data_IF_617822918026
#
_entry.id   IF_617822918026
#
_cell.length_a   1.000
_cell.length_b   1.000
_cell.length_c   1.000
_cell.angle_alpha   90.00
_cell.angle_beta   90.00
_cell.angle_gamma   90.00
#
_symmetry.space_group_name_H-M   'P 1'
#
loop_
_entity.id
_entity.type
_entity.pdbx_description
1 polymer ?
2 polymer ?
3 non-polymer ?
4 non-polymer ?
5 water ?
#
# COMPACT_ATOMS: atom_id res chain seq x y z
N UNK A 9 13.68 -19.16 -6.38
CA UNK A 9 12.23 -19.14 -6.21
C UNK A 9 11.82 -19.08 -4.75
N UNK A 10 11.18 -17.98 -4.36
CA UNK A 10 10.63 -17.83 -3.01
C UNK A 10 9.13 -18.14 -2.99
N UNK A 11 8.67 -18.77 -1.91
CA UNK A 11 7.26 -19.15 -1.82
C UNK A 11 6.34 -17.99 -1.41
N UNK A 12 5.21 -17.86 -2.11
CA UNK A 12 4.21 -16.81 -1.79
C UNK A 12 3.62 -17.01 -0.39
N UNK A 13 3.18 -15.94 0.25
CA UNK A 13 2.68 -16.01 1.62
C UNK A 13 1.23 -15.57 1.66
N UNK A 14 0.41 -16.29 2.43
CA UNK A 14 -0.91 -15.78 2.83
C UNK A 14 -1.11 -15.95 4.31
N UNK A 15 -1.22 -14.85 5.03
CA UNK A 15 -1.50 -14.92 6.45
C UNK A 15 -2.99 -14.69 6.64
N UNK A 16 -3.56 -15.36 7.62
CA UNK A 16 -4.99 -15.28 7.86
C UNK A 16 -5.22 -15.22 9.35
N UNK A 17 -6.45 -14.95 9.73
CA UNK A 17 -6.78 -14.78 11.13
C UNK A 17 -6.70 -13.32 11.54
N UNK A 18 -6.93 -13.06 12.83
CA UNK A 18 -6.85 -11.69 13.36
C UNK A 18 -5.40 -11.21 13.40
N UNK A 19 -5.20 -9.91 13.17
CA UNK A 19 -3.87 -9.26 13.08
C UNK A 19 -3.09 -9.54 11.78
N UNK A 20 -3.67 -10.30 10.86
CA UNK A 20 -3.06 -10.61 9.57
C UNK A 20 -2.55 -9.35 8.83
N UNK A 21 -3.35 -8.28 8.82
CA UNK A 21 -3.01 -7.07 8.08
C UNK A 21 -1.80 -6.31 8.63
N UNK A 22 -1.72 -6.17 9.95
CA UNK A 22 -0.55 -5.58 10.60
C UNK A 22 0.69 -6.45 10.37
N UNK A 23 0.51 -7.77 10.49
CA UNK A 23 1.59 -8.72 10.21
C UNK A 23 2.06 -8.58 8.77
N UNK A 24 1.10 -8.43 7.86
CA UNK A 24 1.40 -8.20 6.45
C UNK A 24 2.23 -6.93 6.26
N UNK A 25 1.73 -5.82 6.78
CA UNK A 25 2.44 -4.55 6.71
C UNK A 25 3.88 -4.63 7.24
N UNK A 26 4.00 -5.10 8.47
CA UNK A 26 5.29 -5.11 9.15
C UNK A 26 6.32 -5.93 8.40
N UNK A 27 5.92 -7.07 7.86
CA UNK A 27 6.83 -7.88 7.06
C UNK A 27 7.33 -7.11 5.84
N UNK A 28 6.42 -6.44 5.14
CA UNK A 28 6.78 -5.68 3.96
C UNK A 28 7.67 -4.47 4.28
N UNK A 29 7.34 -3.74 5.34
CA UNK A 29 8.09 -2.53 5.67
C UNK A 29 9.37 -2.80 6.45
N UNK A 30 9.38 -3.86 7.27
CA UNK A 30 10.58 -4.17 8.07
C UNK A 30 11.63 -4.99 7.32
N UNK A 31 11.21 -5.86 6.41
CA UNK A 31 12.17 -6.65 5.64
C UNK A 31 11.88 -6.58 4.15
N UNK A 32 12.14 -5.41 3.54
CA UNK A 32 11.72 -5.07 2.17
C UNK A 32 12.50 -5.78 1.06
N UNK A 33 13.65 -6.36 1.40
CA UNK A 33 14.44 -7.10 0.44
C UNK A 33 13.98 -8.54 0.31
N UNK A 34 13.35 -9.06 1.37
CA UNK A 34 12.92 -10.44 1.39
C UNK A 34 11.45 -10.61 0.97
N UNK A 35 10.67 -9.55 1.15
CA UNK A 35 9.23 -9.62 0.91
C UNK A 35 8.75 -8.55 -0.08
N UNK A 36 7.72 -8.92 -0.84
CA UNK A 36 7.17 -8.00 -1.83
C UNK A 36 5.70 -8.24 -2.08
N UNK A 37 5.02 -7.22 -2.58
CA UNK A 37 3.66 -7.40 -3.02
C UNK A 37 3.69 -7.43 -4.55
N UNK A 38 2.81 -8.23 -5.16
CA UNK A 38 2.75 -8.32 -6.61
C UNK A 38 1.94 -7.20 -7.25
N UNK A 39 2.05 -7.09 -8.58
CA UNK A 39 1.28 -6.09 -9.34
C UNK A 39 -0.09 -6.61 -9.76
N UNK A 40 -1.17 -6.04 -9.18
CA UNK A 40 -2.50 -6.50 -9.60
C UNK A 40 -2.94 -5.88 -10.92
N UNK A 41 -3.98 -6.43 -11.55
CA UNK A 41 -4.61 -5.83 -12.75
C UNK A 41 -5.77 -4.95 -12.37
N UNK A 42 -5.98 -3.86 -13.09
CA UNK A 42 -7.20 -3.08 -12.84
C UNK A 42 -7.78 -2.48 -14.10
N UNK A 43 -9.11 -2.27 -14.11
CA UNK A 43 -9.74 -1.61 -15.25
C UNK A 43 -9.76 -0.10 -15.06
N UNK A 44 -9.26 0.34 -13.92
CA UNK A 44 -9.31 1.75 -13.61
C UNK A 44 -8.29 2.46 -14.48
N UNK A 45 -8.65 3.64 -15.01
CA UNK A 45 -7.66 4.47 -15.68
C UNK A 45 -6.48 4.81 -14.76
N UNK A 46 -5.28 4.80 -15.34
CA UNK A 46 -4.06 5.26 -14.69
C UNK A 46 -4.11 6.76 -14.37
N UNK A 47 -3.68 7.12 -13.17
CA UNK A 47 -3.64 8.53 -12.77
C UNK A 47 -2.22 9.05 -12.98
N UNK A 48 -2.05 10.37 -12.90
CA UNK A 48 -0.74 11.00 -13.17
C UNK A 48 0.39 10.48 -12.26
N UNK A 49 0.05 10.04 -11.04
CA UNK A 49 1.06 9.54 -10.12
C UNK A 49 1.23 8.03 -10.15
N UNK A 50 0.68 7.38 -11.17
CA UNK A 50 0.81 5.92 -11.28
C UNK A 50 1.59 5.53 -12.52
N UNK A 51 2.05 4.28 -12.54
CA UNK A 51 2.95 3.80 -13.58
C UNK A 51 2.59 2.38 -13.96
N UNK A 52 2.27 2.15 -15.24
CA UNK A 52 1.91 0.83 -15.74
C UNK A 52 3.02 -0.18 -15.44
N UNK A 53 2.63 -1.34 -14.94
CA UNK A 53 3.57 -2.39 -14.61
C UNK A 53 4.25 -2.24 -13.26
N UNK A 54 3.90 -1.19 -12.53
CA UNK A 54 4.44 -0.96 -11.19
C UNK A 54 3.29 -0.80 -10.19
N UNK A 55 2.49 0.24 -10.38
CA UNK A 55 1.28 0.39 -9.60
C UNK A 55 0.26 -0.73 -9.93
N UNK A 56 -0.19 -0.76 -11.18
CA UNK A 56 -1.04 -1.83 -11.69
C UNK A 56 -0.65 -2.21 -13.10
N UNK A 57 -1.13 -3.36 -13.55
CA UNK A 57 -1.27 -3.64 -14.97
C UNK A 57 -2.63 -3.08 -15.36
N UNK A 58 -2.65 -1.94 -16.03
CA UNK A 58 -3.92 -1.30 -16.35
C UNK A 58 -4.49 -1.93 -17.61
N UNK A 59 -5.71 -2.46 -17.51
CA UNK A 59 -6.37 -3.07 -18.67
C UNK A 59 -7.36 -2.14 -19.38
N UNK A 60 -7.35 -2.19 -20.70
CA UNK A 60 -8.20 -1.34 -21.54
C UNK A 60 -9.62 -1.84 -21.72
N UNK A 61 -9.87 -3.08 -21.31
CA UNK A 61 -11.16 -3.68 -21.59
C UNK A 61 -11.72 -4.45 -20.42
N UNK A 62 -12.68 -3.83 -19.77
CA UNK A 62 -13.41 -4.44 -18.69
C UNK A 62 -14.07 -5.75 -19.15
N UNK A 63 -14.49 -5.82 -20.41
CA UNK A 63 -15.09 -7.06 -20.88
C UNK A 63 -14.06 -8.17 -20.96
N UNK A 64 -12.89 -7.88 -21.53
CA UNK A 64 -11.84 -8.90 -21.62
C UNK A 64 -11.55 -9.38 -20.20
N UNK A 65 -11.51 -8.45 -19.25
CA UNK A 65 -11.22 -8.80 -17.89
C UNK A 65 -12.28 -9.65 -17.20
N UNK A 66 -13.55 -9.29 -17.36
CA UNK A 66 -14.66 -10.08 -16.80
C UNK A 66 -14.59 -11.50 -17.33
N UNK A 67 -14.16 -11.62 -18.57
CA UNK A 67 -14.02 -12.91 -19.21
C UNK A 67 -12.85 -13.68 -18.59
N UNK A 68 -11.75 -12.98 -18.36
CA UNK A 68 -10.59 -13.60 -17.74
C UNK A 68 -10.88 -14.02 -16.30
N UNK A 69 -11.75 -13.26 -15.62
CA UNK A 69 -12.20 -13.64 -14.29
C UNK A 69 -13.02 -14.93 -14.34
N UNK A 70 -13.93 -15.03 -15.32
CA UNK A 70 -14.79 -16.22 -15.45
C UNK A 70 -13.99 -17.45 -15.81
N UNK A 71 -12.85 -17.26 -16.46
CA UNK A 71 -11.97 -18.35 -16.86
C UNK A 71 -10.86 -18.63 -15.85
N UNK A 72 -11.03 -18.13 -14.63
CA UNK A 72 -10.14 -18.45 -13.52
C UNK A 72 -8.70 -18.02 -13.78
N UNK A 73 -8.52 -16.92 -14.50
CA UNK A 73 -7.18 -16.41 -14.77
C UNK A 73 -6.63 -15.60 -13.59
N UNK A 74 -7.47 -15.40 -12.56
CA UNK A 74 -7.03 -14.70 -11.35
C UNK A 74 -7.30 -15.57 -10.12
N UNK A 75 -6.41 -15.49 -9.14
CA UNK A 75 -6.60 -16.24 -7.90
C UNK A 75 -7.53 -15.48 -6.99
N UNK A 76 -7.70 -14.20 -7.30
CA UNK A 76 -8.66 -13.36 -6.58
C UNK A 76 -9.01 -12.12 -7.40
N UNK A 77 -10.30 -11.80 -7.48
CA UNK A 77 -10.77 -10.63 -8.22
C UNK A 77 -11.96 -9.97 -7.51
N UNK A 78 -12.02 -8.66 -7.58
CA UNK A 78 -13.07 -7.94 -6.90
C UNK A 78 -13.34 -6.61 -7.56
N UNK A 79 -14.43 -5.99 -7.15
CA UNK A 79 -14.76 -4.65 -7.58
C UNK A 79 -14.62 -3.72 -6.39
N UNK A 80 -14.22 -2.49 -6.65
CA UNK A 80 -14.14 -1.48 -5.63
C UNK A 80 -14.30 -0.14 -6.33
N UNK A 81 -15.38 0.57 -5.99
CA UNK A 81 -15.62 1.91 -6.51
C UNK A 81 -15.71 1.93 -8.04
N UNK A 82 -16.50 1.00 -8.58
CA UNK A 82 -16.79 0.91 -10.01
C UNK A 82 -15.77 0.18 -10.88
N UNK A 83 -14.60 -0.13 -10.33
CA UNK A 83 -13.51 -0.73 -11.11
C UNK A 83 -13.13 -2.13 -10.67
N UNK A 84 -12.66 -2.93 -11.61
CA UNK A 84 -12.27 -4.30 -11.29
C UNK A 84 -10.81 -4.34 -10.96
N UNK A 85 -10.49 -5.16 -9.99
CA UNK A 85 -9.12 -5.42 -9.57
C UNK A 85 -8.94 -6.91 -9.52
N UNK A 86 -7.84 -7.40 -10.09
CA UNK A 86 -7.58 -8.82 -10.10
C UNK A 86 -6.12 -9.12 -9.81
N UNK A 87 -5.87 -10.23 -9.14
CA UNK A 87 -4.52 -10.70 -8.85
C UNK A 87 -4.27 -11.97 -9.63
N UNK A 88 -3.26 -11.94 -10.50
CA UNK A 88 -3.08 -13.03 -11.45
C UNK A 88 -1.98 -13.96 -11.00
N UNK A 89 -2.07 -15.22 -11.41
CA UNK A 89 -1.04 -16.20 -11.12
C UNK A 89 0.35 -15.72 -11.58
N UNK A 90 0.41 -15.16 -12.79
CA UNK A 90 1.69 -14.73 -13.34
C UNK A 90 2.32 -13.57 -12.55
N UNK A 91 1.48 -12.74 -11.93
CA UNK A 91 2.01 -11.62 -11.16
C UNK A 91 2.62 -12.19 -9.90
N UNK A 92 1.92 -13.16 -9.34
CA UNK A 92 2.38 -13.84 -8.15
C UNK A 92 3.66 -14.57 -8.48
N UNK A 93 3.60 -15.31 -9.58
CA UNK A 93 4.74 -16.04 -10.11
C UNK A 93 5.95 -15.11 -10.31
N UNK A 94 5.70 -13.91 -10.83
CA UNK A 94 6.77 -12.98 -11.14
C UNK A 94 7.52 -12.44 -9.93
N UNK A 95 6.84 -12.28 -8.80
CA UNK A 95 7.51 -11.83 -7.59
C UNK A 95 8.41 -12.93 -7.05
N UNK A 96 7.91 -14.15 -7.09
CA UNK A 96 8.61 -15.31 -6.56
C UNK A 96 9.94 -15.59 -7.26
N UNK A 97 10.00 -15.39 -8.58
CA UNK A 97 11.23 -15.63 -9.35
C UNK A 97 12.35 -14.74 -8.84
N UNK A 98 12.00 -13.51 -8.45
CA UNK A 98 12.98 -12.54 -8.02
C UNK A 98 13.46 -12.77 -6.59
N UNK A 99 13.10 -13.92 -6.02
CA UNK A 99 13.57 -14.31 -4.70
C UNK A 99 12.88 -13.59 -3.55
N UNK A 100 11.68 -13.09 -3.79
CA UNK A 100 10.91 -12.41 -2.75
C UNK A 100 9.67 -13.21 -2.39
N UNK A 101 9.33 -13.22 -1.11
CA UNK A 101 8.08 -13.84 -0.70
C UNK A 101 6.95 -12.88 -1.00
N UNK A 102 6.09 -13.26 -1.94
CA UNK A 102 4.93 -12.43 -2.23
C UNK A 102 4.01 -12.42 -1.03
N UNK A 103 3.82 -11.26 -0.42
CA UNK A 103 2.85 -11.14 0.67
C UNK A 103 1.48 -10.89 0.08
N UNK A 104 0.59 -11.86 0.25
CA UNK A 104 -0.73 -11.82 -0.39
C UNK A 104 -1.87 -11.48 0.57
N UNK A 105 -2.62 -10.45 0.22
CA UNK A 105 -3.80 -10.09 0.97
C UNK A 105 -4.98 -10.54 0.13
N UNK A 106 -5.42 -11.76 0.40
CA UNK A 106 -6.41 -12.43 -0.42
C UNK A 106 -7.22 -13.35 0.48
N UNK A 107 -8.33 -13.86 -0.05
CA UNK A 107 -9.23 -14.70 0.72
C UNK A 107 -8.64 -16.10 0.90
N UNK A 108 -9.25 -16.87 1.80
CA UNK A 108 -8.78 -18.21 2.08
C UNK A 108 -9.02 -19.18 0.92
N UNK A 109 -9.88 -18.79 -0.01
CA UNK A 109 -10.13 -19.58 -1.22
C UNK A 109 -9.00 -19.47 -2.22
N UNK A 110 -8.28 -18.35 -2.18
CA UNK A 110 -7.19 -18.13 -3.09
C UNK A 110 -6.04 -19.12 -2.83
N UNK A 111 -6.02 -19.70 -1.64
CA UNK A 111 -4.99 -20.66 -1.26
C UNK A 111 -5.09 -21.98 -2.03
N UNK A 112 -6.30 -22.53 -2.15
CA UNK A 112 -6.46 -23.74 -2.96
C UNK A 112 -6.11 -23.40 -4.39
N UNK A 113 -6.51 -22.21 -4.83
CA UNK A 113 -6.21 -21.77 -6.20
C UNK A 113 -4.71 -21.66 -6.46
N UNK A 114 -3.97 -21.10 -5.51
CA UNK A 114 -2.52 -21.04 -5.60
C UNK A 114 -1.90 -22.42 -5.53
N UNK A 115 -2.48 -23.30 -4.71
CA UNK A 115 -1.97 -24.65 -4.57
C UNK A 115 -2.04 -25.37 -5.90
N UNK A 116 -3.18 -25.24 -6.56
CA UNK A 116 -3.43 -25.90 -7.84
C UNK A 116 -2.56 -25.33 -8.94
N UNK A 117 -2.22 -24.06 -8.85
CA UNK A 117 -1.41 -23.41 -9.87
C UNK A 117 0.06 -23.78 -9.73
N UNK A 118 0.37 -24.63 -8.75
CA UNK A 118 1.72 -25.12 -8.46
C UNK A 118 2.63 -24.05 -7.86
N UNK A 119 2.03 -23.06 -7.20
CA UNK A 119 2.79 -21.98 -6.58
C UNK A 119 3.37 -22.37 -5.21
N UNK A 120 2.89 -23.47 -4.64
CA UNK A 120 3.30 -23.92 -3.31
C UNK A 120 3.29 -22.76 -2.28
N UNK A 121 2.10 -22.23 -1.97
CA UNK A 121 2.05 -21.10 -1.03
C UNK A 121 2.31 -21.55 0.40
N UNK A 122 2.72 -20.60 1.23
CA UNK A 122 2.81 -20.81 2.67
C UNK A 122 1.64 -20.10 3.31
N UNK A 123 0.63 -20.86 3.71
CA UNK A 123 -0.55 -20.29 4.35
C UNK A 123 -0.40 -20.38 5.86
N UNK A 124 -0.58 -19.25 6.53
CA UNK A 124 -0.43 -19.22 7.98
C UNK A 124 -1.67 -18.67 8.67
N UNK A 125 -2.28 -19.49 9.51
CA UNK A 125 -3.44 -19.04 10.27
C UNK A 125 -3.04 -18.59 11.67
N UNK A 126 -3.23 -17.31 11.95
CA UNK A 126 -3.09 -16.81 13.32
C UNK A 126 -4.35 -17.15 14.12
N UNK A 127 -4.22 -18.11 15.04
CA UNK A 127 -5.37 -18.63 15.80
C UNK A 127 -5.48 -18.10 17.23
N UNK A 128 -6.61 -17.44 17.55
CA UNK A 128 -6.82 -16.92 18.91
C UNK A 128 -7.41 -17.99 19.84
N UNK A 129 -6.83 -18.11 21.04
CA UNK A 129 -7.28 -19.10 22.01
C UNK A 129 -8.67 -18.76 22.57
N UNK A 130 -8.92 -17.46 22.75
CA UNK A 130 -10.18 -17.01 23.35
C UNK A 130 -10.63 -15.67 22.79
N UNK A 131 -11.73 -15.16 23.32
CA UNK A 131 -12.23 -13.84 22.93
C UNK A 131 -11.31 -12.77 23.50
N UNK A 132 -10.86 -12.97 24.74
CA UNK A 132 -9.96 -12.03 25.40
C UNK A 132 -8.58 -12.09 24.75
N UNK A 133 -8.24 -13.26 24.21
CA UNK A 133 -7.00 -13.41 23.47
C UNK A 133 -6.94 -12.40 22.34
N UNK A 134 -8.03 -12.26 21.59
CA UNK A 134 -8.11 -11.24 20.57
C UNK A 134 -7.81 -9.86 21.16
N UNK A 135 -8.36 -9.58 22.33
CA UNK A 135 -8.11 -8.31 23.00
C UNK A 135 -6.66 -8.15 23.40
N UNK A 136 -5.99 -9.28 23.60
CA UNK A 136 -4.58 -9.29 23.96
C UNK A 136 -3.71 -8.95 22.75
N UNK A 137 -3.96 -9.64 21.64
CA UNK A 137 -3.15 -9.48 20.42
C UNK A 137 -3.61 -8.33 19.52
N UNK A 138 -4.86 -7.94 19.63
CA UNK A 138 -5.39 -6.80 18.89
C UNK A 138 -5.87 -5.71 19.84
N UNK A 139 -4.93 -5.09 20.54
CA UNK A 139 -5.25 -4.10 21.56
C UNK A 139 -5.93 -2.87 20.97
N UNK A 140 -5.93 -2.76 19.65
CA UNK A 140 -6.58 -1.65 18.97
C UNK A 140 -8.09 -1.85 18.86
N UNK A 141 -8.50 -3.06 18.45
CA UNK A 141 -9.91 -3.37 18.21
C UNK A 141 -10.80 -3.20 19.44
N UNK A 142 -12.08 -2.92 19.20
CA UNK A 142 -13.03 -2.69 20.29
C UNK A 142 -13.66 -3.98 20.80
N UNK A 143 -14.38 -3.89 21.91
CA UNK A 143 -15.05 -5.05 22.50
C UNK A 143 -16.13 -5.62 21.57
N UNK A 144 -16.81 -4.74 20.83
CA UNK A 144 -17.79 -5.19 19.86
C UNK A 144 -17.08 -5.82 18.66
N UNK A 145 -15.98 -5.19 18.24
CA UNK A 145 -15.24 -5.61 17.05
C UNK A 145 -14.35 -6.85 17.29
N UNK A 146 -13.75 -6.95 18.48
CA UNK A 146 -12.92 -8.11 18.81
C UNK A 146 -13.73 -9.41 18.88
N UNK A 147 -14.96 -9.31 19.40
CA UNK A 147 -15.87 -10.44 19.44
C UNK A 147 -16.13 -11.04 18.05
N UNK A 148 -16.54 -10.21 17.10
CA UNK A 148 -16.88 -10.69 15.75
C UNK A 148 -15.69 -11.24 14.96
N UNK A 149 -14.47 -11.02 15.47
CA UNK A 149 -13.28 -11.59 14.83
C UNK A 149 -13.09 -13.04 15.25
N UNK A 150 -13.33 -13.34 16.53
CA UNK A 150 -13.30 -14.70 17.03
C UNK A 150 -14.27 -15.56 16.23
N UNK A 151 -15.45 -15.01 15.97
CA UNK A 151 -16.46 -15.71 15.17
C UNK A 151 -15.99 -15.95 13.74
N UNK A 152 -15.30 -14.97 13.15
CA UNK A 152 -14.75 -15.15 11.82
C UNK A 152 -13.61 -16.16 11.83
N UNK A 153 -12.75 -16.09 12.85
CA UNK A 153 -11.61 -17.00 12.96
C UNK A 153 -12.01 -18.45 13.27
N UNK A 154 -13.06 -18.63 14.05
CA UNK A 154 -13.52 -19.98 14.32
C UNK A 154 -14.06 -20.62 13.05
N UNK A 155 -14.90 -19.89 12.32
CA UNK A 155 -15.50 -20.40 11.10
C UNK A 155 -14.46 -20.57 9.99
N UNK A 156 -13.41 -19.75 10.07
CA UNK A 156 -12.31 -19.84 9.13
C UNK A 156 -11.54 -21.15 9.33
N UNK A 157 -11.27 -21.47 10.59
CA UNK A 157 -10.49 -22.66 10.91
C UNK A 157 -11.34 -23.90 10.71
N UNK A 158 -12.64 -23.76 10.87
CA UNK A 158 -13.53 -24.88 10.65
C UNK A 158 -13.51 -25.26 9.16
N UNK A 159 -13.40 -24.26 8.28
CA UNK A 159 -13.47 -24.54 6.85
C UNK A 159 -12.12 -24.86 6.17
N UNK A 160 -11.06 -24.14 6.56
CA UNK A 160 -9.80 -24.22 5.84
C UNK A 160 -8.61 -24.83 6.60
N UNK A 161 -8.89 -25.61 7.64
CA UNK A 161 -7.82 -26.25 8.40
C UNK A 161 -6.81 -26.95 7.48
N UNK A 162 -7.33 -27.69 6.51
CA UNK A 162 -6.48 -28.52 5.68
C UNK A 162 -5.62 -27.70 4.73
N UNK A 163 -5.94 -26.42 4.59
CA UNK A 163 -5.17 -25.51 3.74
C UNK A 163 -3.99 -24.80 4.44
N UNK A 164 -3.88 -24.93 5.77
CA UNK A 164 -2.81 -24.25 6.48
C UNK A 164 -1.50 -25.03 6.52
N UNK A 165 -0.39 -24.33 6.24
CA UNK A 165 0.93 -24.93 6.42
C UNK A 165 1.30 -24.89 7.89
N UNK A 166 0.97 -23.76 8.52
CA UNK A 166 1.14 -23.60 9.96
C UNK A 166 0.07 -22.71 10.60
N UNK A 167 -0.08 -22.89 11.90
CA UNK A 167 -0.97 -22.11 12.73
C UNK A 167 -0.17 -21.48 13.87
N UNK A 168 -0.28 -20.16 14.06
CA UNK A 168 0.42 -19.47 15.16
C UNK A 168 -0.52 -18.98 16.27
N UNK A 169 0.02 -18.89 17.48
CA UNK A 169 -0.74 -18.42 18.64
C UNK A 169 0.15 -17.56 19.52
N UNK A 170 -0.45 -16.62 20.24
CA UNK A 170 0.31 -15.77 21.15
C UNK A 170 -0.55 -15.03 22.16
N UNK A 171 0.11 -14.33 23.08
CA UNK A 171 -0.59 -13.46 24.03
C UNK A 171 -0.36 -11.99 23.67
N UNK A 172 0.58 -11.77 22.76
CA UNK A 172 0.86 -10.45 22.21
C UNK A 172 1.11 -10.56 20.72
N UNK A 173 0.88 -9.46 20.01
CA UNK A 173 1.21 -9.41 18.60
C UNK A 173 2.71 -9.55 18.44
N UNK A 174 3.47 -9.03 19.40
CA UNK A 174 4.91 -9.22 19.42
C UNK A 174 5.28 -10.71 19.38
N UNK A 175 4.56 -11.52 20.16
CA UNK A 175 4.82 -12.97 20.22
C UNK A 175 4.44 -13.63 18.91
N UNK A 176 3.32 -13.19 18.34
CA UNK A 176 2.78 -13.76 17.11
C UNK A 176 3.60 -13.41 15.87
N UNK A 177 3.89 -12.12 15.70
CA UNK A 177 4.76 -11.65 14.63
C UNK A 177 6.08 -12.42 14.62
N UNK A 178 6.71 -12.48 15.80
CA UNK A 178 7.94 -13.24 16.03
C UNK A 178 7.79 -14.66 15.49
N UNK A 179 6.62 -15.24 15.73
CA UNK A 179 6.38 -16.63 15.35
C UNK A 179 6.13 -16.76 13.84
N UNK A 180 5.40 -15.80 13.28
CA UNK A 180 5.14 -15.77 11.85
C UNK A 180 6.48 -15.70 11.13
N UNK A 181 7.38 -14.88 11.65
CA UNK A 181 8.71 -14.74 11.07
C UNK A 181 9.37 -16.11 10.98
N UNK A 182 9.37 -16.84 12.10
CA UNK A 182 10.04 -18.14 12.15
C UNK A 182 9.41 -19.21 11.26
N UNK A 183 8.07 -19.25 11.17
CA UNK A 183 7.40 -20.24 10.32
C UNK A 183 7.84 -20.10 8.86
N UNK A 184 7.88 -18.86 8.38
CA UNK A 184 8.31 -18.56 7.03
C UNK A 184 9.72 -19.09 6.78
N UNK A 185 10.66 -18.71 7.64
CA UNK A 185 12.04 -19.09 7.40
C UNK A 185 12.24 -20.60 7.56
N UNK A 186 11.47 -21.23 8.44
CA UNK A 186 11.54 -22.67 8.63
C UNK A 186 11.13 -23.44 7.38
N UNK A 187 10.02 -23.02 6.78
CA UNK A 187 9.45 -23.69 5.60
C UNK A 187 10.07 -23.28 4.26
N UNK A 188 11.28 -22.71 4.29
CA UNK A 188 11.96 -22.33 3.07
C UNK A 188 13.49 -22.20 3.24
N UNK B 8 12.28 45.49 -4.66
CA UNK B 8 11.77 44.73 -3.52
C UNK B 8 10.41 44.06 -3.77
N UNK B 9 9.87 44.19 -4.98
CA UNK B 9 8.63 43.53 -5.30
C UNK B 9 8.87 42.03 -5.47
N UNK B 10 10.05 41.68 -5.95
CA UNK B 10 10.42 40.27 -6.05
C UNK B 10 10.63 39.66 -4.66
N UNK B 11 11.08 40.48 -3.71
CA UNK B 11 11.16 40.08 -2.31
C UNK B 11 9.78 39.77 -1.74
N UNK B 12 8.87 40.74 -1.84
CA UNK B 12 7.52 40.57 -1.35
C UNK B 12 6.82 39.40 -2.05
N UNK B 13 7.09 39.20 -3.33
CA UNK B 13 6.48 38.07 -4.04
C UNK B 13 7.06 36.75 -3.53
N UNK B 14 8.38 36.69 -3.43
CA UNK B 14 9.03 35.50 -2.88
C UNK B 14 8.54 35.22 -1.47
N UNK B 15 8.44 36.26 -0.65
CA UNK B 15 8.01 36.11 0.73
C UNK B 15 6.61 35.48 0.83
N UNK B 16 5.69 35.92 -0.03
CA UNK B 16 4.31 35.42 0.01
C UNK B 16 4.26 33.98 -0.49
N UNK B 17 5.13 33.67 -1.45
CA UNK B 17 5.24 32.32 -1.99
C UNK B 17 5.77 31.35 -0.93
N UNK B 18 6.78 31.79 -0.18
CA UNK B 18 7.34 30.97 0.88
C UNK B 18 6.33 30.71 2.00
N UNK B 19 5.44 31.67 2.23
CA UNK B 19 4.38 31.48 3.19
C UNK B 19 3.39 30.43 2.70
N UNK B 20 2.98 30.54 1.45
CA UNK B 20 2.11 29.59 0.80
C UNK B 20 2.69 28.18 0.89
N UNK B 21 3.97 28.04 0.53
CA UNK B 21 4.60 26.72 0.49
C UNK B 21 4.71 26.13 1.88
N UNK B 22 5.02 27.00 2.84
CA UNK B 22 5.13 26.61 4.24
C UNK B 22 3.88 25.91 4.75
N UNK B 23 2.72 26.47 4.42
CA UNK B 23 1.43 25.86 4.75
C UNK B 23 1.17 24.53 4.01
N UNK B 24 1.33 24.52 2.68
CA UNK B 24 0.96 23.37 1.87
C UNK B 24 1.75 22.13 2.26
N UNK B 25 3.03 22.34 2.53
CA UNK B 25 3.94 21.29 2.88
C UNK B 25 3.47 20.65 4.17
N UNK B 26 2.86 21.47 5.01
CA UNK B 26 2.30 20.99 6.26
C UNK B 26 1.03 20.15 6.05
N UNK B 27 0.21 20.53 5.08
CA UNK B 27 -1.00 19.78 4.80
C UNK B 27 -0.64 18.46 4.14
N UNK B 28 0.31 18.50 3.21
CA UNK B 28 0.74 17.27 2.54
C UNK B 28 1.25 16.27 3.58
N UNK B 29 2.10 16.75 4.48
CA UNK B 29 2.70 15.89 5.49
C UNK B 29 1.67 15.15 6.33
N UNK B 30 0.57 15.84 6.63
CA UNK B 30 -0.42 15.30 7.54
C UNK B 30 -1.21 14.16 6.87
N UNK B 31 -1.65 14.40 5.63
CA UNK B 31 -2.42 13.43 4.88
C UNK B 31 -1.56 12.21 4.64
N UNK B 32 -0.30 12.46 4.32
CA UNK B 32 0.64 11.38 4.12
C UNK B 32 0.74 10.54 5.39
N UNK B 33 0.75 11.19 6.54
CA UNK B 33 0.85 10.46 7.80
C UNK B 33 -0.42 9.62 8.03
N UNK B 34 -1.57 10.21 7.72
CA UNK B 34 -2.86 9.55 7.94
C UNK B 34 -2.96 8.29 7.10
N UNK B 35 -2.43 8.36 5.88
CA UNK B 35 -2.60 7.29 4.93
C UNK B 35 -1.52 6.23 5.10
N UNK B 36 -0.69 6.47 6.11
CA UNK B 36 0.41 5.60 6.48
C UNK B 36 1.41 5.49 5.33
N UNK B 37 1.67 6.64 4.72
CA UNK B 37 2.68 6.78 3.69
C UNK B 37 3.60 7.92 4.13
N UNK B 38 4.19 7.82 5.32
CA UNK B 38 5.00 8.89 5.91
C UNK B 38 6.05 9.45 4.93
N UNK B 39 6.01 10.76 4.72
CA UNK B 39 6.85 11.44 3.76
C UNK B 39 7.15 12.85 4.25
N UNK B 40 8.41 13.26 4.23
CA UNK B 40 8.81 14.58 4.72
C UNK B 40 8.74 15.61 3.58
N UNK B 41 8.08 16.74 3.84
CA UNK B 41 8.07 17.83 2.89
C UNK B 41 8.78 19.03 3.51
N UNK B 42 9.89 19.42 2.88
CA UNK B 42 10.67 20.54 3.33
C UNK B 42 10.70 21.62 2.24
N UNK B 43 10.65 22.88 2.64
CA UNK B 43 10.71 23.98 1.70
C UNK B 43 12.16 24.44 1.45
N UNK B 44 12.55 24.47 0.17
CA UNK B 44 13.82 25.03 -0.26
C UNK B 44 13.63 26.03 -1.39
N UNK B 45 14.74 26.47 -1.95
CA UNK B 45 14.68 27.31 -3.12
C UNK B 45 15.07 26.57 -4.39
N UNK B 46 14.62 27.11 -5.51
CA UNK B 46 15.24 26.78 -6.77
C UNK B 46 15.18 28.00 -7.67
N UNK B 47 16.02 27.96 -8.69
CA UNK B 47 16.05 28.98 -9.70
C UNK B 47 15.62 28.31 -10.99
N UNK B 48 14.36 28.54 -11.40
CA UNK B 48 13.79 27.96 -12.61
C UNK B 48 14.41 28.59 -13.84
N UNK B 49 14.28 27.96 -15.00
CA UNK B 49 14.87 28.52 -16.20
C UNK B 49 14.15 29.82 -16.60
N UNK B 50 12.90 29.96 -16.17
CA UNK B 50 12.12 31.18 -16.44
C UNK B 50 12.80 32.43 -15.85
N UNK B 51 13.39 32.28 -14.67
CA UNK B 51 14.04 33.40 -13.98
C UNK B 51 15.25 33.92 -14.75
N UNK B 52 15.87 33.06 -15.55
CA UNK B 52 17.05 33.43 -16.33
C UNK B 52 16.63 34.05 -17.67
N UNK B 53 15.57 33.49 -18.26
CA UNK B 53 15.06 33.95 -19.55
C UNK B 53 14.15 35.17 -19.42
N UNK B 54 13.94 35.62 -18.18
CA UNK B 54 13.08 36.77 -17.94
C UNK B 54 13.86 38.07 -17.76
N UNK B 55 15.17 38.02 -18.05
CA UNK B 55 16.06 39.19 -18.02
C UNK B 55 15.70 40.26 -16.99
N UNK B 56 15.38 39.84 -15.77
CA UNK B 56 14.95 40.75 -14.72
C UNK B 56 15.98 41.84 -14.43
N UNK B 57 15.53 42.92 -13.81
CA UNK B 57 16.44 43.99 -13.41
C UNK B 57 17.47 43.40 -12.45
N UNK B 58 18.71 43.86 -12.55
CA UNK B 58 19.73 43.41 -11.63
C UNK B 58 19.29 43.75 -10.22
N UNK B 59 19.56 42.84 -9.26
CA UNK B 59 19.21 43.10 -7.87
C UNK B 59 17.96 42.35 -7.47
N UNK B 60 17.28 41.83 -8.49
CA UNK B 60 16.10 41.00 -8.37
C UNK B 60 16.48 39.57 -7.91
N UNK B 61 15.68 38.98 -7.02
CA UNK B 61 15.89 37.59 -6.60
C UNK B 61 15.38 36.62 -7.64
N UNK B 62 16.19 35.62 -7.96
CA UNK B 62 15.82 34.61 -8.96
C UNK B 62 15.01 33.46 -8.35
N UNK B 63 15.00 33.38 -7.03
CA UNK B 63 14.43 32.24 -6.34
C UNK B 63 12.92 32.22 -6.24
N UNK B 64 12.41 31.01 -6.22
CA UNK B 64 11.06 30.75 -5.82
C UNK B 64 11.09 29.45 -5.05
N UNK B 65 10.04 29.17 -4.27
CA UNK B 65 10.09 27.95 -3.46
C UNK B 65 9.97 26.65 -4.25
N UNK B 66 10.70 25.65 -3.78
CA UNK B 66 10.58 24.28 -4.26
C UNK B 66 10.47 23.34 -3.06
N UNK B 67 10.09 22.10 -3.31
CA UNK B 67 9.75 21.20 -2.23
C UNK B 67 10.64 19.98 -2.21
N UNK B 68 11.36 19.82 -1.11
CA UNK B 68 12.18 18.63 -0.93
C UNK B 68 11.30 17.54 -0.37
N UNK B 69 11.25 16.42 -1.09
CA UNK B 69 10.36 15.33 -0.76
C UNK B 69 11.22 14.14 -0.33
N UNK B 70 11.06 13.72 0.92
CA UNK B 70 11.88 12.63 1.42
C UNK B 70 11.01 11.48 1.94
N UNK B 71 11.38 10.26 1.56
CA UNK B 71 10.72 9.05 2.02
C UNK B 71 11.76 8.05 2.54
N UNK B 72 11.54 7.52 3.73
CA UNK B 72 12.53 6.64 4.37
C UNK B 72 12.83 5.42 3.51
N UNK B 73 14.13 5.14 3.34
CA UNK B 73 14.57 4.02 2.55
C UNK B 73 14.14 4.10 1.10
N UNK B 74 14.17 5.30 0.52
CA UNK B 74 13.78 5.46 -0.87
C UNK B 74 14.62 6.54 -1.55
N UNK B 75 14.81 7.66 -0.87
CA UNK B 75 15.58 8.74 -1.43
C UNK B 75 14.86 10.08 -1.34
N UNK B 76 15.47 11.10 -1.92
CA UNK B 76 14.94 12.44 -1.83
C UNK B 76 14.75 12.99 -3.24
N UNK B 77 13.69 13.78 -3.44
CA UNK B 77 13.48 14.40 -4.73
C UNK B 77 12.96 15.80 -4.56
N UNK B 78 13.16 16.65 -5.57
CA UNK B 78 12.55 17.97 -5.59
C UNK B 78 11.24 18.01 -6.41
N UNK B 79 10.18 18.57 -5.83
CA UNK B 79 9.02 18.99 -6.60
C UNK B 79 8.93 20.52 -6.67
N UNK B 80 8.36 21.02 -7.75
CA UNK B 80 8.03 22.43 -7.83
C UNK B 80 6.83 22.68 -6.92
N UNK B 81 6.68 23.94 -6.50
CA UNK B 81 5.53 24.34 -5.72
C UNK B 81 4.24 24.01 -6.45
N UNK B 82 4.20 24.34 -7.75
CA UNK B 82 3.04 24.08 -8.60
C UNK B 82 2.70 22.59 -8.54
N UNK B 83 3.73 21.76 -8.56
CA UNK B 83 3.51 20.32 -8.53
C UNK B 83 2.90 19.85 -7.21
N UNK B 84 3.41 20.36 -6.08
CA UNK B 84 2.83 20.04 -4.78
C UNK B 84 1.36 20.51 -4.72
N UNK B 85 1.14 21.71 -5.23
CA UNK B 85 -0.18 22.28 -5.21
C UNK B 85 -1.18 21.40 -5.98
N UNK B 86 -0.76 20.91 -7.15
CA UNK B 86 -1.55 19.94 -7.93
C UNK B 86 -1.70 18.57 -7.25
N UNK B 87 -0.60 18.01 -6.74
CA UNK B 87 -0.69 16.72 -6.07
C UNK B 87 -1.62 16.79 -4.88
N UNK B 88 -1.65 17.93 -4.19
CA UNK B 88 -2.61 18.14 -3.10
C UNK B 88 -4.08 17.90 -3.52
N UNK B 89 -4.42 18.24 -4.76
CA UNK B 89 -5.74 17.96 -5.27
C UNK B 89 -6.02 16.46 -5.10
N UNK B 90 -5.01 15.66 -5.43
CA UNK B 90 -5.13 14.20 -5.39
C UNK B 90 -5.08 13.63 -3.97
N UNK B 91 -4.19 14.16 -3.13
CA UNK B 91 -4.05 13.74 -1.74
C UNK B 91 -5.35 13.98 -0.95
N UNK B 92 -5.88 15.19 -1.06
CA UNK B 92 -7.21 15.52 -0.51
C UNK B 92 -8.31 14.55 -0.95
N UNK B 93 -8.37 14.29 -2.26
CA UNK B 93 -9.29 13.29 -2.82
C UNK B 93 -9.12 11.93 -2.19
N UNK B 94 -7.88 11.44 -2.14
CA UNK B 94 -7.59 10.10 -1.63
C UNK B 94 -7.96 10.01 -0.15
N UNK B 95 -7.65 11.10 0.55
CA UNK B 95 -7.96 11.21 1.96
C UNK B 95 -9.47 11.12 2.23
N UNK B 96 -10.25 11.92 1.50
CA UNK B 96 -11.69 11.94 1.70
C UNK B 96 -12.28 10.61 1.29
N UNK B 97 -11.68 10.00 0.26
CA UNK B 97 -12.10 8.67 -0.16
C UNK B 97 -11.84 7.66 0.96
N UNK B 98 -10.69 7.77 1.61
CA UNK B 98 -10.31 6.90 2.70
C UNK B 98 -11.25 7.04 3.89
N UNK B 99 -11.47 8.29 4.32
CA UNK B 99 -12.34 8.64 5.46
C UNK B 99 -13.81 8.24 5.30
N UNK B 100 -14.23 8.03 4.05
CA UNK B 100 -15.62 7.77 3.76
C UNK B 100 -15.84 6.33 3.35
N UNK B 101 -14.75 5.59 3.16
CA UNK B 101 -14.84 4.19 2.80
C UNK B 101 -15.35 3.38 3.98
N UNK B 102 -16.38 2.58 3.76
CA UNK B 102 -16.88 1.70 4.81
C UNK B 102 -16.67 0.23 4.44
N UNK B 103 -15.63 -0.08 3.67
CA UNK B 103 -15.51 -1.39 3.05
C UNK B 103 -14.66 -2.43 3.79
N UNK B 104 -13.38 -2.15 3.95
CA UNK B 104 -12.44 -3.11 4.57
C UNK B 104 -12.38 -4.52 3.96
N UNK B 105 -12.11 -4.60 2.67
CA UNK B 105 -11.98 -5.87 1.99
C UNK B 105 -10.54 -5.99 1.48
N UNK B 106 -10.12 -7.21 1.10
CA UNK B 106 -8.87 -7.35 0.36
C UNK B 106 -8.66 -6.29 -0.73
N UNK B 107 -9.65 -6.07 -1.60
CA UNK B 107 -9.49 -5.11 -2.69
C UNK B 107 -9.42 -3.65 -2.22
N UNK B 108 -10.26 -3.27 -1.27
CA UNK B 108 -10.21 -1.91 -0.76
C UNK B 108 -8.87 -1.63 -0.07
N UNK B 109 -8.46 -2.55 0.81
CA UNK B 109 -7.14 -2.47 1.46
C UNK B 109 -6.02 -2.25 0.44
N UNK B 110 -5.95 -3.11 -0.57
CA UNK B 110 -4.87 -2.99 -1.55
C UNK B 110 -4.92 -1.67 -2.31
N UNK B 111 -6.13 -1.23 -2.65
CA UNK B 111 -6.31 0.03 -3.32
C UNK B 111 -5.65 1.17 -2.55
N UNK B 112 -5.93 1.29 -1.26
CA UNK B 112 -5.31 2.34 -0.44
C UNK B 112 -3.81 2.11 -0.23
N UNK B 113 -3.40 0.85 -0.11
CA UNK B 113 -1.99 0.56 0.11
C UNK B 113 -1.15 1.03 -1.08
N UNK B 114 -1.66 0.77 -2.29
CA UNK B 114 -0.90 1.03 -3.50
C UNK B 114 -0.98 2.48 -3.96
N UNK B 115 -2.00 3.23 -3.53
CA UNK B 115 -2.19 4.57 -4.04
C UNK B 115 -1.24 5.56 -3.37
N UNK B 116 -0.28 6.06 -4.15
CA UNK B 116 0.79 6.89 -3.62
C UNK B 116 1.07 8.16 -4.42
N UNK B 117 0.22 9.19 -4.24
CA UNK B 117 0.48 10.47 -4.90
C UNK B 117 1.53 11.27 -4.12
N UNK B 118 2.11 10.68 -3.08
CA UNK B 118 2.96 11.40 -2.15
C UNK B 118 4.45 11.38 -2.55
N UNK B 119 4.84 10.37 -3.31
CA UNK B 119 6.23 10.22 -3.68
C UNK B 119 6.33 9.51 -5.04
N UNK B 120 7.35 9.85 -5.82
CA UNK B 120 7.45 9.28 -7.16
C UNK B 120 8.59 8.28 -7.30
N UNK B 121 8.24 7.02 -7.54
CA UNK B 121 9.20 5.91 -7.64
C UNK B 121 10.30 6.20 -8.67
N UNK B 122 9.93 6.80 -9.80
CA UNK B 122 10.90 7.25 -10.81
C UNK B 122 11.90 6.20 -11.32
N UNK B 123 11.39 5.06 -11.80
CA UNK B 123 12.27 3.97 -12.21
C UNK B 123 11.73 3.19 -13.41
X LIG C 1 -13.73 -21.63 -7.18
X LIG C 1 -12.38 -21.91 -7.64
X LIG C 1 -14.10 -22.62 -6.17
X LIG C 1 -14.64 -21.70 -8.33
X LIG C 1 -13.81 -20.29 -6.58
X LIG D 1 -13.87 -15.30 -2.99
X LIG D 1 -14.70 -15.61 -1.83
X LIG D 1 -12.49 -15.65 -2.70
X LIG D 1 -14.32 -16.07 -4.16
X LIG D 1 -13.95 -13.87 -3.29
X LIG E 1 -11.04 7.26 -10.78
X LIG E 1 -11.06 6.38 -9.62
X LIG E 1 -9.90 6.91 -11.64
X LIG E 1 -12.29 7.11 -11.53
X LIG E 1 -10.91 8.65 -10.34
X LIG F 1 -6.50 -5.05 -22.36
X LIG F 1 -5.53 -4.19 -21.69
X LIG F 1 -6.44 -6.42 -21.87
X LIG F 1 -6.24 -5.05 -23.80
X LIG F 1 -7.86 -4.56 -22.12
X LIG G 1 -6.86 -7.72 11.13
X LIG G 1 -6.91 -8.06 12.55
X LIG G 1 -7.24 -8.90 10.35
X LIG G 1 -5.51 -7.30 10.78
X LIG G 1 -7.80 -6.64 10.85
X LIG H 1 -3.45 -11.21 -19.01
X LIG H 1 -2.54 -10.13 -19.13
X LIG H 1 -4.29 -11.04 -17.74
X LIG H 1 -5.63 -10.76 -18.09
X LIG H 1 -4.21 -12.29 -16.88
X LIG H 1 -5.02 -13.29 -17.45
X LIG I 1 -19.56 -4.53 -21.38
X LIG I 1 -19.29 -5.32 -22.53
X LIG I 1 -19.11 -5.24 -20.11
X LIG I 1 -17.83 -4.80 -19.75
X LIG I 1 -20.08 -4.92 -18.98
X LIG I 1 -20.04 -3.52 -18.76
X LIG J 1 -11.26 -9.87 5.58
X LIG J 1 -11.91 -10.96 6.32
X LIG J 1 -10.57 -10.41 4.40
X LIG J 1 -10.31 -9.25 6.50
X LIG J 1 -12.26 -8.89 5.15
#
# INVERSE_FOLDING_TARGET
GPGSEFVHYARPIIILGPTKDRANDDLLSEFPDKFGSCVPHTTRPKREYEIDGRDYHFVSSREKMEKDIQAHKFIEAGQYNSHLYGTSVQSVREVAEQGKHCILDVSANAVRRLQAAHLHPIAIFIRPRSLENVLEINKRITEEQARKAFDRATKLEQEFTECFSAIVEGDSFEEIYHKVKRVIEDLSG
GPGSATLNNSLMRLREQIVKANLLVREASYIAEELDKRTEYKVTLQIPTSSLDANRKRGSLLSEPAIQVRRKGKGKQIWSLEKLENRLLDMRDLYQEWKECEEDSPVSRSYFKRADPFYDEQENHS
SO4 S O1 O2 O3 O4
SO4 S O1 O2 O3 O4
SO4 S O1 O2 O3 O4
SO4 S O1 O2 O3 O4
SO4 S O1 O2 O3 O4
GOL C1 O1 C2 O2 C3 O3
GOL C1 O1 C2 O2 C3 O3
SO4 S O1 O2 O3 O4
#
